data_IF_061917845060
#
_entry.id   IF_061917845060
#
_cell.length_a   1.000
_cell.length_b   1.000
_cell.length_c   1.000
_cell.angle_alpha   90.00
_cell.angle_beta   90.00
_cell.angle_gamma   90.00
#
_symmetry.space_group_name_H-M   'P 1'
#
loop_
_entity.id
_entity.type
_entity.pdbx_description
1 polymer ?
#
# COMPACT_ATOMS: atom_id res chain seq x y z
N UNK A 1 0.07 42.64 -11.60
CA UNK A 1 0.74 41.51 -10.51
C UNK A 1 -0.19 40.46 -10.71
N UNK A 2 0.19 39.14 -11.13
CA UNK A 2 -0.84 38.33 -11.78
C UNK A 2 -0.53 37.20 -10.48
N UNK A 3 -1.26 37.05 -9.79
CA UNK A 3 -1.45 35.53 -8.74
C UNK A 3 -2.18 34.55 -8.65
N UNK A 4 -2.10 33.00 -8.65
CA UNK A 4 -2.65 32.21 -8.68
C UNK A 4 -2.80 31.55 -7.25
N UNK A 5 -3.63 30.82 -7.29
CA UNK A 5 -3.84 29.41 -6.06
C UNK A 5 -4.22 28.16 -6.54
N UNK A 6 -3.58 27.14 -6.42
CA UNK A 6 -3.84 25.93 -6.85
C UNK A 6 -3.96 24.73 -5.73
N UNK A 7 -5.00 24.00 -5.28
CA UNK A 7 -4.85 22.87 -4.25
C UNK A 7 -4.56 21.67 -4.77
N UNK A 8 -3.25 20.88 -4.12
CA UNK A 8 -3.07 19.87 -4.14
C UNK A 8 -2.79 19.05 -3.27
N UNK A 9 -2.28 17.84 -2.82
CA UNK A 9 -1.60 17.09 -2.20
C UNK A 9 -0.69 16.40 -2.06
N UNK A 10 -0.17 16.11 -0.50
CA UNK A 10 0.76 15.60 -0.15
C UNK A 10 0.83 14.36 0.93
N UNK A 11 1.25 13.01 -0.10
CA UNK A 11 1.11 11.65 0.77
C UNK A 11 2.12 11.92 2.06
N UNK A 12 1.59 11.45 3.33
CA UNK A 12 2.66 11.08 4.23
C UNK A 12 1.90 9.95 5.37
N UNK A 13 3.03 8.82 4.67
CA UNK A 13 2.50 7.74 5.08
C UNK A 13 1.12 7.29 4.28
N UNK A 14 0.13 7.11 5.36
CA UNK A 14 -1.37 6.61 4.85
C UNK A 14 -2.04 7.75 4.71
N UNK A 15 -1.70 9.44 5.39
CA UNK A 15 -2.72 10.41 5.55
C UNK A 15 -2.01 11.53 4.52
N UNK A 16 -3.18 12.08 3.87
CA UNK A 16 -3.12 13.69 3.41
C UNK A 16 -3.04 14.43 3.30
N UNK A 17 -2.50 15.19 3.49
CA UNK A 17 -2.23 17.13 3.65
C UNK A 17 -2.59 17.62 2.28
N UNK A 18 -3.37 18.52 2.22
CA UNK A 18 -3.21 19.57 1.52
C UNK A 18 -2.32 20.32 0.99
N UNK A 19 -1.91 20.55 0.02
CA UNK A 19 -0.86 21.81 -0.55
C UNK A 19 -1.49 22.72 -1.46
N UNK A 20 -1.04 23.97 -0.50
CA UNK A 20 -1.62 25.41 -1.88
C UNK A 20 -0.36 25.60 -2.66
N UNK A 21 -0.52 25.57 -3.78
CA UNK A 21 1.01 26.26 -4.81
C UNK A 21 0.29 26.89 -5.44
N UNK A 22 0.66 28.52 -4.67
CA UNK A 22 0.67 29.62 -5.28
C UNK A 22 1.74 30.05 -5.66
N UNK A 23 1.31 30.88 -6.95
CA UNK A 23 2.00 31.25 -8.28
C UNK A 23 1.93 32.87 -8.22
N UNK A 24 2.77 33.16 -8.31
CA UNK A 24 2.97 34.91 -8.52
C UNK A 24 4.41 35.12 -9.66
N UNK A 25 3.72 35.87 -10.74
CA UNK A 25 4.27 36.31 -11.76
C UNK A 25 4.44 38.03 -11.63
N UNK A 26 5.89 38.30 -11.54
CA UNK A 26 5.92 39.80 -11.89
C UNK A 26 6.87 40.67 -12.32
N UNK A 27 7.25 41.62 -12.76
CA UNK A 27 8.24 42.42 -13.39
C UNK A 27 9.61 42.11 -12.35
N UNK A 28 11.11 41.62 -13.32
CA UNK A 28 11.95 41.37 -12.49
C UNK A 28 12.95 40.79 -13.50
N UNK A 29 14.07 40.25 -13.10
CA UNK A 29 15.00 39.44 -13.69
C UNK A 29 14.08 38.01 -13.97
N UNK A 30 14.13 37.70 -14.92
CA UNK A 30 14.02 36.39 -15.21
C UNK A 30 13.95 35.01 -14.60
N UNK A 31 13.58 34.74 -13.96
CA UNK A 31 14.19 33.83 -12.43
C UNK A 31 12.88 32.59 -12.73
N UNK A 32 13.04 31.43 -12.13
CA UNK A 32 12.18 30.62 -11.62
C UNK A 32 12.56 30.01 -10.36
N UNK A 33 11.91 30.54 -8.99
CA UNK A 33 12.19 30.19 -8.12
C UNK A 33 10.77 29.26 -7.27
N UNK A 34 11.34 28.19 -6.34
CA UNK A 34 10.57 27.43 -5.57
C UNK A 34 10.74 27.60 -4.02
N UNK A 35 9.52 28.02 -3.47
CA UNK A 35 9.91 28.14 -2.09
C UNK A 35 8.77 27.12 -1.33
N UNK A 36 9.47 26.45 0.20
CA UNK A 36 8.63 25.50 0.44
C UNK A 36 9.74 24.53 1.28
N UNK A 37 9.30 23.94 1.88
CA UNK A 37 10.22 22.25 2.55
C UNK A 37 9.92 21.54 1.31
N UNK A 38 11.39 21.24 0.26
CA UNK A 38 10.95 20.61 -0.81
C UNK A 38 12.30 19.41 -0.62
N UNK A 39 11.69 18.42 -1.36
CA UNK A 39 12.47 17.48 -1.67
C UNK A 39 13.46 18.13 -3.20
N UNK A 40 14.52 16.94 -3.46
CA UNK A 40 15.31 17.48 -4.83
C UNK A 40 14.48 17.45 -5.86
N UNK A 41 14.09 16.53 -6.19
CA UNK A 41 13.04 16.00 -7.29
C UNK A 41 11.69 17.20 -7.14
N UNK A 42 10.89 17.78 -6.44
CA UNK A 42 9.93 18.85 -6.08
C UNK A 42 11.16 20.23 -6.98
N UNK A 43 11.82 20.67 -6.29
CA UNK A 43 13.14 21.35 -6.68
C UNK A 43 13.03 21.56 -8.25
N UNK A 44 13.56 20.45 -8.77
CA UNK A 44 13.72 20.20 -10.37
C UNK A 44 12.56 20.15 -11.15
N UNK A 45 11.34 20.13 -10.77
CA UNK A 45 10.05 20.51 -11.36
C UNK A 45 10.22 21.72 -11.74
N UNK A 46 10.48 22.86 -11.38
CA UNK A 46 10.86 24.06 -12.15
C UNK A 46 11.32 24.18 -13.33
N UNK A 47 12.27 22.96 -13.85
CA UNK A 47 12.77 22.91 -15.21
C UNK A 47 11.85 22.16 -15.76
N UNK A 48 11.28 20.87 -15.38
CA UNK A 48 10.51 20.16 -15.80
C UNK A 48 9.15 20.76 -16.29
N UNK A 49 8.41 21.82 -15.38
CA UNK A 49 7.34 22.90 -15.86
C UNK A 49 7.72 23.51 -16.73
N UNK A 50 8.92 24.31 -16.98
CA UNK A 50 9.41 25.43 -17.80
C UNK A 50 9.43 25.29 -19.05
N UNK A 51 9.55 23.96 -19.29
CA UNK A 51 9.98 22.93 -20.65
C UNK A 51 8.71 22.50 -20.91
N UNK A 52 8.27 21.90 -20.13
CA UNK A 52 6.46 20.97 -20.63
C UNK A 52 6.00 21.90 -21.06
N UNK A 53 5.67 23.64 -20.67
CA UNK A 53 5.06 25.00 -21.02
C UNK A 53 5.23 24.91 -22.11
N UNK A 54 6.52 25.41 -22.28
CA UNK A 54 7.42 25.77 -23.89
C UNK A 54 6.92 24.92 -24.96
N UNK A 55 6.79 23.69 -24.80
CA UNK A 55 6.36 22.07 -25.42
C UNK A 55 5.40 21.96 -25.87
N UNK A 56 4.23 22.65 -25.52
CA UNK A 56 3.35 22.69 -25.21
C UNK A 56 2.44 24.14 -25.89
N UNK A 57 3.57 24.74 -26.49
CA UNK A 57 3.19 26.09 -27.47
C UNK A 57 2.71 27.22 -26.48
N UNK A 58 2.71 27.43 -25.00
CA UNK A 58 2.46 28.49 -24.50
C UNK A 58 4.02 28.74 -24.25
N UNK A 59 3.81 30.46 -24.27
CA UNK A 59 5.01 31.31 -24.03
C UNK A 59 5.10 31.88 -22.79
N UNK A 60 6.36 31.18 -22.23
CA UNK A 60 7.08 31.82 -20.74
C UNK A 60 7.31 33.00 -20.71
N UNK A 61 6.78 34.33 -20.70
CA UNK A 61 7.56 35.53 -20.80
C UNK A 61 8.49 35.65 -19.78
N UNK A 62 9.80 36.70 -20.25
CA UNK A 62 10.57 36.84 -19.24
C UNK A 62 10.31 37.65 -18.02
N UNK A 63 9.63 37.01 -17.33
CA UNK A 63 9.51 37.29 -15.67
C UNK A 63 10.01 36.94 -14.95
N UNK A 64 9.63 37.25 -13.24
CA UNK A 64 10.19 37.03 -12.25
C UNK A 64 9.01 35.84 -11.83
N UNK A 65 9.22 34.57 -11.78
CA UNK A 65 8.36 33.69 -11.16
C UNK A 65 8.08 33.29 -10.26
N UNK A 66 7.71 32.87 -8.97
CA UNK A 66 8.08 32.49 -7.63
C UNK A 66 6.50 31.96 -7.25
N UNK A 67 7.01 30.50 -7.10
CA UNK A 67 5.95 29.25 -6.45
C UNK A 67 6.57 29.02 -5.28
N UNK A 68 5.44 28.98 -4.33
CA UNK A 68 4.95 28.65 -2.77
C UNK A 68 4.18 27.45 -2.69
N UNK A 69 4.97 26.47 -2.22
CA UNK A 69 4.14 25.20 -1.51
C UNK A 69 4.12 25.26 -0.28
N UNK A 70 2.53 25.91 0.06
CA UNK A 70 2.20 25.92 1.45
C UNK A 70 1.54 24.74 2.12
N UNK A 71 1.71 24.76 3.10
CA UNK A 71 2.40 24.90 4.15
C UNK A 71 3.77 24.61 4.24
N UNK A 72 5.06 25.38 4.92
CA UNK A 72 6.28 24.77 4.97
C UNK A 72 6.36 23.69 5.86
N UNK A 73 5.64 23.55 6.66
CA UNK A 73 5.42 22.37 8.11
C UNK A 73 5.91 20.92 7.34
N UNK A 74 4.67 20.79 5.86
CA UNK A 74 4.95 19.45 4.90
C UNK A 74 5.73 19.29 4.41
N UNK A 75 6.79 18.62 4.36
CA UNK A 75 7.86 17.98 3.41
C UNK A 75 7.09 17.49 2.23
N UNK A 76 7.40 18.20 1.02
CA UNK A 76 6.86 17.95 -0.58
C UNK A 76 7.56 17.20 -0.95
N UNK A 77 7.11 15.96 -2.01
CA UNK A 77 8.29 15.14 -2.32
C UNK A 77 7.52 14.43 -3.79
N UNK A 78 8.15 13.78 -4.74
CA UNK A 78 7.96 13.56 -6.08
C UNK A 78 7.48 14.20 -7.13
N UNK A 79 7.03 13.86 -8.11
CA UNK A 79 6.60 14.57 -9.15
C UNK A 79 5.47 15.34 -9.10
N UNK A 80 4.93 14.41 -8.85
CA UNK A 80 2.74 14.70 -8.64
C UNK A 80 2.57 16.18 -8.46
N UNK A 81 3.48 16.97 -7.93
CA UNK A 81 3.27 18.73 -8.23
C UNK A 81 3.93 19.10 -9.35
N UNK A 82 4.03 18.84 -10.28
CA UNK A 82 4.35 19.34 -11.75
C UNK A 82 3.38 20.15 -12.02
N UNK A 83 2.08 19.42 -12.25
CA UNK A 83 1.00 19.26 -13.06
C UNK A 83 0.65 21.01 -12.19
N UNK A 84 0.46 20.44 -10.81
CA UNK A 84 -0.01 21.64 -10.26
C UNK A 84 0.46 22.93 -10.36
N UNK A 85 1.62 22.85 -10.05
CA UNK A 85 2.52 23.75 -10.44
C UNK A 85 2.36 24.71 -11.71
N UNK A 86 2.72 23.65 -13.16
CA UNK A 86 2.26 24.08 -14.13
C UNK A 86 1.22 25.04 -14.22
N UNK A 87 -0.25 24.35 -13.51
CA UNK A 87 -1.47 25.18 -13.77
C UNK A 87 -1.73 26.55 -13.23
N UNK A 88 -0.58 26.39 -12.26
CA UNK A 88 -0.76 28.08 -11.04
C UNK A 88 0.03 28.71 -11.77
N UNK A 89 1.38 28.51 -12.62
CA UNK A 89 1.55 29.36 -13.61
C UNK A 89 1.09 30.32 -14.76
N UNK A 90 0.30 29.29 -14.92
CA UNK A 90 -0.12 29.43 -16.46
C UNK A 90 -1.84 30.06 -16.22
N UNK A 91 -2.24 30.29 -14.80
CA UNK A 91 -3.56 30.98 -14.51
C UNK A 91 -2.92 31.96 -14.14
N UNK A 92 -2.27 32.48 -13.48
CA UNK A 92 -1.29 33.52 -13.07
C UNK A 92 -0.68 34.40 -14.42
N UNK A 93 -0.83 33.72 -15.58
CA UNK A 93 -0.71 34.32 -16.48
C UNK A 93 -1.52 34.64 -17.55
N UNK A 94 -3.32 34.57 -17.00
CA UNK A 94 -3.91 34.31 -17.47
C UNK A 94 -4.20 33.39 -19.05
N UNK A 95 -3.51 32.07 -19.27
CA UNK A 95 -3.61 31.25 -20.05
C UNK A 95 -4.88 29.64 -19.84
N UNK A 96 -5.06 29.92 -18.06
CA UNK A 96 -6.32 29.25 -17.48
C UNK A 96 -7.06 30.32 -16.68
N UNK A 97 -8.15 30.06 -16.73
CA UNK A 97 -8.86 31.11 -15.66
C UNK A 97 -8.80 30.51 -14.54
N UNK A 98 -8.70 31.19 -13.58
CA UNK A 98 -8.74 31.43 -12.19
C UNK A 98 -9.83 30.56 -11.80
N UNK A 99 -11.07 30.85 -11.71
CA UNK A 99 -12.25 30.18 -11.49
C UNK A 99 -12.47 28.83 -11.86
N UNK A 100 -11.63 28.51 -13.07
CA UNK A 100 -11.65 26.97 -13.36
C UNK A 100 -10.72 26.17 -12.34
N UNK A 101 -10.40 26.72 -11.41
CA UNK A 101 -9.35 26.18 -10.87
C UNK A 101 -9.53 26.50 -9.38
N UNK A 102 -11.18 26.69 -8.74
CA UNK A 102 -11.60 27.25 -7.92
C UNK A 102 -12.24 25.98 -7.06
N UNK A 103 -11.88 25.35 -5.75
CA UNK A 103 -12.42 24.27 -5.40
C UNK A 103 -11.79 22.53 -5.94
N UNK A 104 -11.35 22.90 -6.83
CA UNK A 104 -10.62 21.69 -8.21
C UNK A 104 -9.24 21.30 -7.04
N UNK A 105 -9.05 19.62 -6.64
CA UNK A 105 -7.84 19.99 -6.35
C UNK A 105 -6.82 19.11 -7.71
N UNK A 106 -5.87 19.21 -7.60
CA UNK A 106 -4.79 19.16 -9.06
C UNK A 106 -3.78 18.20 -8.52
N UNK A 107 -3.56 17.14 -9.41
CA UNK A 107 -1.83 15.81 -9.09
C UNK A 107 -1.39 15.46 -10.69
N UNK A 108 -0.07 15.61 -10.66
CA UNK A 108 0.38 14.38 -12.03
C UNK A 108 1.52 14.83 -11.78
N UNK A 109 2.12 14.41 -12.55
CA UNK A 109 3.33 14.08 -13.32
C UNK A 109 3.19 14.48 -14.79
N UNK A 110 4.52 15.80 -14.99
CA UNK A 110 4.03 16.30 -16.30
C UNK A 110 6.32 16.06 -17.09
N UNK A 111 5.85 15.32 -18.02
CA UNK A 111 7.19 15.41 -19.04
C UNK A 111 7.56 16.77 -19.85
N UNK A 112 8.24 16.75 -20.28
CA UNK A 112 9.06 17.71 -21.16
C UNK A 112 8.19 17.53 -22.43
N UNK A 113 7.60 17.02 -22.96
CA UNK A 113 6.60 17.04 -24.00
C UNK A 113 5.02 17.35 -23.93
N UNK A 114 5.34 17.88 -22.27
CA UNK A 114 3.67 18.22 -21.75
C UNK A 114 2.62 17.22 -21.48
N UNK A 115 3.36 15.60 -21.50
CA UNK A 115 2.17 14.74 -21.45
C UNK A 115 2.02 14.48 -19.83
N UNK A 116 0.56 14.07 -19.57
CA UNK A 116 0.70 13.73 -17.94
C UNK A 116 1.06 12.43 -17.62
N UNK A 117 1.75 12.61 -16.74
CA UNK A 117 1.66 10.75 -16.37
C UNK A 117 1.11 10.65 -15.05
N UNK A 118 0.99 9.18 -14.75
CA UNK A 118 0.25 8.43 -13.36
C UNK A 118 1.21 8.95 -12.27
N UNK A 119 0.79 8.90 -11.29
CA UNK A 119 1.06 9.26 -9.90
C UNK A 119 0.88 8.26 -8.87
N UNK A 120 1.25 7.71 -7.82
CA UNK A 120 1.07 6.55 -6.83
C UNK A 120 0.16 7.92 -5.58
N UNK A 121 -0.92 6.99 -5.20
CA UNK A 121 -1.41 7.11 -4.00
C UNK A 121 -2.99 8.83 -4.41
N UNK A 122 -2.92 8.29 -5.39
CA UNK A 122 -4.36 9.09 -5.99
C UNK A 122 -5.54 8.72 -5.10
N UNK A 123 -5.54 7.31 -4.47
CA UNK A 123 -7.18 7.16 -4.24
C UNK A 123 -7.17 7.71 -2.74
N UNK A 124 -6.08 7.48 -1.68
CA UNK A 124 -6.08 8.93 -0.37
C UNK A 124 -6.11 9.68 -0.37
N UNK A 125 -5.50 10.75 -2.01
CA UNK A 125 -5.79 12.26 -2.20
C UNK A 125 -7.24 12.50 -2.56
N UNK A 126 -7.57 11.59 -3.68
CA UNK A 126 -8.84 12.03 -3.99
C UNK A 126 -10.42 11.98 -2.44
N UNK A 127 -9.91 11.10 -1.90
CA UNK A 127 -10.69 10.61 -0.61
C UNK A 127 -10.43 12.15 0.12
N UNK A 128 -8.96 12.55 0.63
CA UNK A 128 -9.16 14.05 1.56
C UNK A 128 -9.24 15.23 0.47
N UNK A 129 -9.44 14.82 -1.03
CA UNK A 129 -10.18 16.32 -1.52
C UNK A 129 -11.45 16.30 -1.53
N UNK A 130 -12.50 15.18 -1.35
CA UNK A 130 -13.41 15.52 -1.29
C UNK A 130 -14.04 16.22 0.26
N UNK A 131 -13.24 15.26 1.03
CA UNK A 131 -13.44 15.69 2.59
C UNK A 131 -13.22 17.09 2.75
N UNK A 132 -12.22 17.63 2.33
CA UNK A 132 -11.58 18.85 2.10
C UNK A 132 -13.12 20.32 1.47
N UNK A 133 -13.98 19.88 0.92
CA UNK A 133 -14.94 20.05 0.10
C UNK A 133 -14.52 20.75 -1.08
N UNK A 134 -13.65 19.62 -1.74
CA UNK A 134 -12.65 19.63 -3.17
C UNK A 134 -14.46 19.47 -3.97
N UNK A 135 -14.95 20.11 -5.41
CA UNK A 135 -16.20 19.53 -6.21
C UNK A 135 -15.66 19.02 -7.24
N UNK A 136 -14.34 18.74 -7.40
CA UNK A 136 -13.62 17.97 -8.31
C UNK A 136 -12.08 17.88 -8.33
N UNK A 137 -11.26 16.84 -9.04
CA UNK A 137 -10.22 16.41 -8.93
C UNK A 137 -9.48 16.28 -10.54
N UNK A 138 -8.49 17.05 -10.79
CA UNK A 138 -8.05 16.62 -11.86
C UNK A 138 -6.96 15.72 -11.86
N UNK A 139 -6.32 14.79 -12.51
CA UNK A 139 -5.61 13.84 -12.21
C UNK A 139 -5.41 13.36 -13.45
N UNK A 140 -3.91 12.22 -13.66
CA UNK A 140 -3.18 11.75 -14.97
C UNK A 140 -4.86 11.15 -15.50
N UNK A 141 -5.06 10.95 -17.09
CA UNK A 141 -6.04 9.83 -17.89
C UNK A 141 -5.37 7.99 -17.04
N UNK A 142 -4.60 8.01 -16.40
CA UNK A 142 -3.71 6.63 -16.32
C UNK A 142 -4.25 6.19 -14.84
N UNK A 143 -4.52 7.45 -13.98
CA UNK A 143 -5.36 7.22 -13.06
C UNK A 143 -6.58 7.39 -12.71
N UNK A 144 -7.75 7.80 -13.60
CA UNK A 144 -9.24 8.13 -13.99
C UNK A 144 -9.71 7.11 -13.02
N UNK A 145 -9.96 4.95 -13.03
CA UNK A 145 -10.21 4.44 -12.88
C UNK A 145 -10.44 4.67 -11.14
N UNK A 146 -9.01 4.60 -10.74
CA UNK A 146 -8.79 4.95 -9.47
C UNK A 146 -9.27 5.88 -8.75
N UNK A 147 -9.72 7.03 -9.65
CA UNK A 147 -9.78 7.85 -8.82
C UNK A 147 -11.59 8.38 -8.87
N UNK A 148 -12.30 6.99 -9.86
CA UNK A 148 -13.49 7.23 -9.73
C UNK A 148 -14.20 6.25 -8.48
N UNK A 149 -13.12 5.02 -8.42
CA UNK A 149 -13.43 4.74 -6.73
C UNK A 149 -14.36 5.52 -5.59
N UNK A 150 -13.81 6.69 -5.62
CA UNK A 150 -14.13 7.68 -4.70
C UNK A 150 -15.44 8.76 -5.40
N UNK A 151 -16.62 8.38 -4.66
CA UNK A 151 -18.05 8.71 -5.60
C UNK A 151 -18.46 9.83 -4.43
N UNK A 152 -19.38 11.32 -5.66
CA UNK A 152 -19.45 12.28 -4.96
C UNK A 152 -18.17 13.56 -4.94
N UNK A 153 -17.19 13.13 -5.77
CA UNK A 153 -16.54 14.13 -6.68
C UNK A 153 -16.18 13.90 -7.89
N UNK A 154 -15.84 14.65 -8.93
CA UNK A 154 -16.02 14.50 -10.12
C UNK A 154 -14.39 14.71 -10.55
N UNK A 155 -14.12 13.63 -11.19
CA UNK A 155 -13.00 13.39 -11.65
C UNK A 155 -12.55 13.64 -13.26
N UNK A 156 -11.88 14.46 -13.40
CA UNK A 156 -11.06 15.19 -14.58
C UNK A 156 -9.96 14.73 -15.05
N UNK A 157 -10.17 13.44 -15.64
CA UNK A 157 -8.69 13.03 -16.15
C UNK A 157 -7.82 13.81 -17.19
N UNK A 158 -6.67 13.60 -17.56
CA UNK A 158 -5.82 14.47 -18.13
C UNK A 158 -4.62 13.80 -18.74
N UNK A 159 -4.41 13.75 -19.94
CA UNK A 159 -3.63 12.76 -20.86
C UNK A 159 -1.95 14.26 -21.20
N UNK A 160 -2.55 15.42 -21.20
CA UNK A 160 -1.75 16.40 -22.11
C UNK A 160 -2.14 17.81 -21.21
N UNK A 161 -1.19 18.77 -21.52
CA UNK A 161 -1.11 20.11 -20.81
C UNK A 161 -1.61 21.06 -21.79
N UNK A 162 -1.87 20.83 -22.82
CA UNK A 162 -2.38 21.62 -23.79
C UNK A 162 -3.91 20.95 -24.15
N UNK A 163 -4.23 20.19 -24.13
CA UNK A 163 -5.66 19.99 -23.76
C UNK A 163 -5.81 20.15 -23.18
N UNK A 164 -5.85 19.65 -21.99
CA UNK A 164 -6.23 20.01 -20.14
C UNK A 164 -6.45 22.05 -20.19
N UNK A 165 -5.61 22.41 -20.69
CA UNK A 165 -5.67 24.21 -20.89
C UNK A 165 -6.94 24.36 -21.69
N UNK A 166 -6.92 24.35 -22.94
CA UNK A 166 -7.80 24.35 -23.90
C UNK A 166 -9.27 23.98 -23.15
N UNK A 167 -9.61 23.04 -22.69
CA UNK A 167 -10.95 22.60 -21.79
C UNK A 167 -11.15 23.14 -20.52
N UNK A 168 -9.83 23.20 -19.59
CA UNK A 168 -10.48 24.38 -18.85
C UNK A 168 -10.84 26.35 -19.14
N UNK A 169 -10.69 26.40 -20.79
CA UNK A 169 -11.06 27.79 -20.98
C UNK A 169 -12.31 27.62 -21.92
N UNK A 170 -12.99 26.31 -21.35
CA UNK A 170 -14.49 26.33 -22.48
C UNK A 170 -14.60 24.87 -23.11
N UNK A 171 -13.56 24.67 -24.02
CA UNK A 171 -13.09 23.58 -24.93
C UNK A 171 -13.63 22.27 -24.65
N UNK A 172 -14.70 22.05 -24.53
CA UNK A 172 -15.62 20.53 -23.95
C UNK A 172 -15.21 19.54 -24.81
N UNK A 173 -14.99 19.72 -25.99
CA UNK A 173 -14.46 18.51 -27.08
C UNK A 173 -13.35 17.55 -26.90
N UNK A 174 -11.99 18.50 -26.12
CA UNK A 174 -11.08 17.87 -25.85
C UNK A 174 -10.70 17.03 -24.85
N UNK A 175 -11.83 16.70 -23.62
CA UNK A 175 -11.92 15.79 -23.15
C UNK A 175 -12.37 14.30 -23.51
N UNK A 176 -13.67 14.91 -24.13
CA UNK A 176 -14.73 13.89 -24.30
C UNK A 176 -14.58 13.09 -25.51
N UNK A 177 -13.29 12.76 -25.93
CA UNK A 177 -13.04 12.17 -27.30
C UNK A 177 -12.59 10.54 -27.12
N UNK A 178 -12.74 10.07 -25.93
CA UNK A 178 -12.68 8.34 -25.56
C UNK A 178 -13.88 7.63 -24.66
N UNK A 179 -15.59 8.17 -24.92
CA UNK A 179 -16.07 7.67 -23.82
C UNK A 179 -16.78 6.73 -25.17
N UNK A 180 -16.84 5.90 -26.05
CA UNK A 180 -17.88 5.34 -26.32
C UNK A 180 -16.53 3.90 -26.96
N UNK A 181 -16.08 2.71 -26.05
CA UNK A 181 -15.65 1.60 -26.48
C UNK A 181 -15.03 1.18 -25.38
N UNK A 182 -15.63 0.62 -24.49
CA UNK A 182 -15.81 -0.51 -23.68
C UNK A 182 -16.24 -1.03 -22.76
N UNK A 183 -17.24 -0.99 -22.87
CA UNK A 183 -18.41 -1.55 -21.96
C UNK A 183 -17.35 -3.49 -22.00
N UNK A 184 -16.16 -3.38 -21.11
CA UNK A 184 -15.21 -4.67 -21.37
C UNK A 184 -16.03 -5.83 -20.44
N UNK A 185 -16.92 -6.90 -21.14
CA UNK A 185 -16.90 -8.10 -20.78
C UNK A 185 -15.96 -8.38 -20.10
N UNK A 186 -16.23 -9.06 -18.62
CA UNK A 186 -14.94 -9.70 -18.00
C UNK A 186 -14.19 -10.18 -18.71
N UNK A 187 -12.99 -10.22 -18.99
CA UNK A 187 -11.81 -10.74 -19.56
C UNK A 187 -11.57 -10.60 -17.81
N UNK A 188 -11.62 -11.98 -17.68
CA UNK A 188 -10.75 -12.62 -16.41
C UNK A 188 -9.19 -13.18 -16.81
N UNK A 189 -8.10 -11.88 -17.11
CA UNK A 189 -7.19 -11.86 -18.00
C UNK A 189 -5.81 -12.61 -16.74
N UNK A 190 -6.40 -12.89 -15.51
CA UNK A 190 -5.65 -13.54 -14.04
C UNK A 190 -7.10 -14.87 -14.00
N UNK A 191 -7.13 -15.87 -14.99
CA UNK A 191 -7.15 -16.82 -14.97
C UNK A 191 -5.77 -17.85 -14.58
N UNK A 192 -5.15 -17.67 -13.65
CA UNK A 192 -3.80 -18.53 -13.14
C UNK A 192 -5.44 -19.40 -12.89
N UNK A 193 -4.92 -20.61 -12.45
CA UNK A 193 -6.04 -21.51 -12.04
C UNK A 193 -6.22 -21.00 -10.61
N UNK A 194 -7.80 -20.68 -10.23
CA UNK A 194 -8.04 -20.63 -8.90
C UNK A 194 -7.44 -21.02 -8.16
N UNK A 195 -6.80 -20.88 -7.69
CA UNK A 195 -5.91 -21.82 -6.32
C UNK A 195 -7.53 -21.50 -5.03
N UNK A 196 -7.71 -23.08 -4.99
CA UNK A 196 -9.19 -22.94 -4.00
C UNK A 196 -8.99 -24.26 -2.60
N UNK A 197 -9.56 -23.55 -1.64
CA UNK A 197 -9.25 -24.02 -0.78
C UNK A 197 -9.24 -25.87 -0.50
N UNK A 198 -10.58 -26.08 -1.92
CA UNK A 198 -11.24 -27.32 -2.33
C UNK A 198 -10.28 -27.81 -2.84
N UNK A 199 -9.19 -27.62 -3.58
CA UNK A 199 -7.95 -28.74 -4.38
C UNK A 199 -6.90 -29.37 -3.19
N UNK A 200 -7.37 -29.23 -1.85
CA UNK A 200 -5.99 -29.51 -0.90
C UNK A 200 -6.99 -31.32 -0.50
N UNK A 201 -6.00 -32.19 -1.05
CA UNK A 201 -6.56 -33.63 -1.29
C UNK A 201 -6.34 -34.20 0.37
N UNK A 202 -6.77 -34.61 1.10
CA UNK A 202 -6.62 -35.28 2.27
C UNK A 202 -6.69 -34.32 3.59
N UNK A 203 -5.75 -34.72 4.59
CA UNK A 203 -4.99 -33.32 5.61
C UNK A 203 -6.63 -33.15 6.26
N UNK A 204 -7.73 -33.79 6.67
CA UNK A 204 -8.75 -33.26 6.96
C UNK A 204 -8.90 -32.57 8.27
N UNK A 205 -7.78 -33.22 9.61
CA UNK A 205 -7.25 -32.30 10.77
C UNK A 205 -7.01 -30.54 10.42
N UNK A 206 -6.29 -30.93 9.57
CA UNK A 206 -5.74 -29.46 9.40
C UNK A 206 -6.49 -28.16 8.63
N UNK A 207 -7.43 -29.01 7.93
CA UNK A 207 -8.75 -28.68 6.64
C UNK A 207 -9.59 -27.58 7.89
N UNK A 208 -9.92 -28.70 8.52
CA UNK A 208 -10.66 -28.34 10.41
C UNK A 208 -10.15 -27.56 10.62
N UNK A 209 -9.13 -27.30 11.07
CA UNK A 209 -8.02 -26.28 11.64
C UNK A 209 -8.30 -24.84 11.52
N UNK A 210 -7.99 -25.30 9.99
CA UNK A 210 -7.85 -24.12 9.35
C UNK A 210 -9.26 -23.22 8.81
N UNK A 211 -10.46 -23.67 9.21
CA UNK A 211 -11.77 -23.30 8.95
C UNK A 211 -11.95 -23.08 10.49
N UNK A 212 -11.86 -23.97 11.36
CA UNK A 212 -11.87 -23.33 13.15
C UNK A 212 -11.11 -21.47 13.07
N UNK A 213 -9.64 -21.16 12.30
CA UNK A 213 -9.46 -20.22 12.75
C UNK A 213 -9.91 -19.32 11.97
N UNK A 214 -10.12 -19.35 10.57
CA UNK A 214 -10.63 -18.55 10.00
C UNK A 214 -12.33 -17.98 10.47
N UNK A 215 -12.72 -18.98 10.79
CA UNK A 215 -14.32 -18.32 11.53
C UNK A 215 -14.55 -17.75 12.71
N UNK A 216 -13.11 -18.07 13.33
CA UNK A 216 -13.03 -17.33 15.17
C UNK A 216 -11.79 -16.23 14.76
N UNK A 217 -11.46 -15.87 13.93
CA UNK A 217 -10.45 -14.84 13.48
C UNK A 217 -9.18 -15.01 14.28
N UNK A 218 -8.68 -16.39 14.34
CA UNK A 218 -7.71 -17.18 14.74
C UNK A 218 -5.85 -16.63 14.23
N UNK A 219 -5.21 -17.12 14.71
CA UNK A 219 -3.76 -17.14 14.23
C UNK A 219 -3.77 -18.82 14.26
N UNK A 220 -2.70 -19.43 13.22
CA UNK A 220 -2.41 -20.71 12.97
C UNK A 220 -1.24 -20.70 13.00
N UNK A 221 -0.54 -21.86 13.49
CA UNK A 221 0.61 -22.79 13.45
C UNK A 221 0.78 -24.19 12.77
N UNK A 222 1.16 -24.12 11.59
CA UNK A 222 1.76 -25.82 10.84
C UNK A 222 2.86 -26.11 11.40
N UNK A 223 3.07 -27.35 11.98
CA UNK A 223 3.78 -27.78 12.38
C UNK A 223 4.20 -29.55 11.29
N UNK A 224 5.13 -29.68 10.64
CA UNK A 224 5.08 -30.59 9.88
C UNK A 224 6.28 -30.88 8.95
N UNK A 225 6.98 -32.38 8.96
CA UNK A 225 7.77 -32.39 7.62
C UNK A 225 8.05 -31.88 6.43
N UNK A 226 9.12 -31.53 5.86
CA UNK A 226 9.34 -30.98 4.39
C UNK A 226 8.29 -31.60 3.52
N UNK A 227 7.53 -30.70 2.47
CA UNK A 227 6.67 -31.36 1.92
C UNK A 227 5.16 -32.17 1.90
N UNK A 228 4.84 -31.88 3.25
CA UNK A 228 3.75 -31.91 3.63
C UNK A 228 2.42 -31.14 3.89
N UNK A 229 3.15 -29.84 2.43
CA UNK A 229 2.04 -28.95 1.57
C UNK A 229 1.63 -27.76 2.66
N UNK A 230 2.34 -27.64 3.83
CA UNK A 230 2.33 -26.45 4.72
C UNK A 230 1.84 -25.16 3.60
N UNK A 231 2.84 -24.60 2.75
CA UNK A 231 2.75 -23.45 2.02
C UNK A 231 2.18 -23.31 1.16
N UNK A 232 1.09 -24.69 0.44
CA UNK A 232 0.01 -25.06 -0.30
C UNK A 232 -1.24 -24.44 0.26
N UNK A 233 -1.37 -25.11 1.48
CA UNK A 233 -2.52 -24.68 2.42
C UNK A 233 -2.56 -23.25 3.08
N UNK A 234 -1.36 -22.33 3.25
CA UNK A 234 -1.59 -21.31 3.85
C UNK A 234 -2.10 -20.59 2.66
N UNK A 235 -1.64 -20.55 1.44
CA UNK A 235 -1.86 -19.92 0.31
C UNK A 235 -3.25 -19.85 0.05
N UNK A 236 -4.29 -21.44 0.52
CA UNK A 236 -5.17 -21.45 -0.12
C UNK A 236 -6.57 -20.78 1.40
N UNK A 237 -5.59 -20.50 2.25
CA UNK A 237 -6.67 -20.20 3.60
C UNK A 237 -7.45 -18.87 3.20
N UNK A 238 -6.31 -18.05 2.52
CA UNK A 238 -6.71 -16.52 1.95
C UNK A 238 -8.20 -16.82 1.20
N UNK A 239 -8.86 -18.00 0.51
CA UNK A 239 -9.87 -17.83 -0.16
C UNK A 239 -11.05 -18.39 0.35
N UNK A 240 -10.66 -18.93 1.91
CA UNK A 240 -11.99 -19.12 2.89
C UNK A 240 -12.35 -18.31 4.03
N UNK A 241 -10.99 -17.28 3.80
CA UNK A 241 -11.83 -16.32 4.32
C UNK A 241 -12.93 -15.39 4.10
N UNK A 242 -13.95 -14.55 4.56
CA UNK A 242 -14.80 -14.03 4.82
C UNK A 242 -14.77 -12.83 3.32
N UNK A 243 -15.89 -12.47 2.28
CA UNK A 243 -15.73 -11.73 1.19
C UNK A 243 -15.17 -10.41 1.99
N UNK A 244 -14.55 -9.02 1.19
CA UNK A 244 -14.05 -7.81 1.81
C UNK A 244 -15.46 -7.11 1.48
N UNK A 245 -15.81 -6.38 2.76
CA UNK A 245 -16.81 -4.98 2.34
C UNK A 245 -16.22 -4.27 1.49
N UNK A 246 -17.10 -3.26 1.08
CA UNK A 246 -16.36 -1.99 0.23
C UNK A 246 -15.58 -1.36 1.22
N UNK A 247 -15.97 -0.82 1.97
CA UNK A 247 -15.10 -0.24 3.19
C UNK A 247 -13.93 -0.73 3.22
N UNK A 248 -13.41 -2.47 3.55
CA UNK A 248 -12.19 -3.02 3.99
C UNK A 248 -11.43 -3.00 2.12
N UNK A 249 -12.25 -3.07 1.34
CA UNK A 249 -11.37 -3.25 0.06
C UNK A 249 -10.84 -1.61 -0.73
N UNK A 250 -11.50 -0.58 -0.18
CA UNK A 250 -10.75 0.69 -0.35
C UNK A 250 -10.41 1.17 0.92
N UNK A 251 -9.94 0.59 2.18
CA UNK A 251 -9.19 0.71 2.94
C UNK A 251 -7.41 0.04 2.69
N UNK A 252 -7.55 -1.63 2.03
CA UNK A 252 -6.84 -2.47 1.53
C UNK A 252 -6.06 -1.46 0.21
N UNK A 253 -6.79 -1.21 -0.72
CA UNK A 253 -6.86 -0.63 -1.78
C UNK A 253 -5.56 0.88 -1.60
N UNK A 254 -6.37 1.60 -0.67
CA UNK A 254 -5.57 2.62 -0.10
C UNK A 254 -4.43 2.60 0.38
N UNK A 255 -3.50 1.31 0.89
CA UNK A 255 -2.66 0.86 1.30
C UNK A 255 -1.44 0.60 0.23
N UNK A 256 -1.98 -0.06 -0.64
CA UNK A 256 -1.00 -0.48 -2.41
C UNK A 256 -1.39 0.67 -3.11
N UNK A 257 -2.33 1.52 -3.32
CA UNK A 257 -2.19 2.77 -4.22
C UNK A 257 -0.74 3.28 -3.36
N UNK A 258 -0.92 3.73 -1.96
CA UNK A 258 0.17 4.73 -1.92
C UNK A 258 1.99 4.18 -1.70
N UNK A 259 2.15 2.93 -2.15
CA UNK A 259 3.10 1.64 -2.78
C UNK A 259 2.88 2.24 -4.31
N UNK A 260 2.28 2.58 -5.17
CA UNK A 260 1.98 2.11 -6.73
C UNK A 260 1.83 0.91 -7.15
N UNK A 261 1.46 -0.27 -6.00
CA UNK A 261 1.14 -1.41 -6.31
C UNK A 261 -0.41 -1.48 -7.09
N UNK A 262 -1.30 -0.48 -7.08
CA UNK A 262 -2.34 -0.81 -8.03
C UNK A 262 -2.51 -1.12 -9.42
N UNK A 263 -3.35 -2.17 -9.76
CA UNK A 263 -3.54 -2.53 -11.37
C UNK A 263 -4.62 -1.16 -12.08
N UNK A 264 -3.42 -0.57 -13.15
CA UNK A 264 -4.68 0.11 -13.52
C UNK A 264 -5.93 0.06 -14.02
N UNK A 265 -6.04 -1.15 -14.57
CA UNK A 265 -7.43 -1.80 -15.23
C UNK A 265 -8.20 -2.35 -13.95
N UNK A 266 -8.00 -2.45 -12.85
CA UNK A 266 -8.60 -2.79 -11.87
C UNK A 266 -7.84 -2.41 -10.00
N UNK A 267 -8.20 -1.36 -10.16
CA UNK A 267 -7.42 -0.53 -8.69
C UNK A 267 -8.13 -1.19 -7.41
N UNK A 268 -9.37 -1.41 -7.44
CA UNK A 268 -10.33 -1.94 -6.34
C UNK A 268 -9.78 -3.35 -5.50
N UNK A 269 -9.28 -3.61 -4.91
CA UNK A 269 -8.72 -4.43 -3.99
C UNK A 269 -9.62 -5.55 -3.69
N UNK A 270 -10.53 -6.72 -4.60
CA UNK A 270 -11.70 -7.17 -4.26
C UNK A 270 -11.48 -8.95 -3.59
N UNK A 271 -9.83 -9.29 -3.35
CA UNK A 271 -9.35 -10.67 -2.50
C UNK A 271 -8.77 -10.07 -1.69
N UNK A 272 -9.07 -10.80 -0.53
CA UNK A 272 -7.88 -10.69 0.55
C UNK A 272 -6.30 -11.19 0.37
N UNK A 273 -6.09 -9.92 1.27
CA UNK A 273 -4.03 -9.86 0.45
C UNK A 273 -3.71 -11.71 0.97
N UNK A 274 -2.91 -12.04 0.39
CA UNK A 274 -2.07 -12.96 0.88
C UNK A 274 -0.60 -12.59 1.00
N UNK A 275 0.49 -12.52 2.00
CA UNK A 275 1.83 -11.70 1.73
C UNK A 275 1.97 -13.22 2.28
N UNK A 276 3.45 -13.30 2.32
CA UNK A 276 3.99 -14.53 1.97
C UNK A 276 5.69 -14.25 2.37
N UNK A 277 5.97 -14.08 3.49
CA UNK A 277 7.69 -13.57 4.11
C UNK A 277 8.53 -14.65 4.36
N UNK A 278 9.71 -14.73 3.77
CA UNK A 278 10.47 -15.30 4.02
C UNK A 278 11.79 -14.82 5.36
N UNK A 279 12.14 -15.62 5.70
CA UNK A 279 12.77 -15.32 7.36
C UNK A 279 14.23 -14.48 6.84
N UNK A 280 14.57 -15.02 5.37
CA UNK A 280 15.74 -13.69 5.32
C UNK A 280 15.45 -12.16 5.31
N UNK A 281 14.22 -11.06 5.44
CA UNK A 281 13.23 -10.43 5.66
C UNK A 281 13.89 -9.51 6.67
N UNK A 282 13.97 -7.96 6.34
CA UNK A 282 14.48 -6.95 7.18
C UNK A 282 13.47 -6.40 7.75
N UNK A 283 13.86 -6.16 9.74
CA UNK A 283 12.58 -5.73 10.05
C UNK A 283 11.96 -4.26 9.34
N UNK A 284 13.02 -3.66 8.70
CA UNK A 284 12.41 -2.17 8.11
C UNK A 284 11.43 -3.15 6.78
N UNK A 285 11.41 -4.33 6.23
CA UNK A 285 10.65 -4.22 4.74
C UNK A 285 9.36 -5.05 5.62
N UNK A 286 9.67 -5.81 6.71
CA UNK A 286 8.25 -6.06 7.22
C UNK A 286 7.44 -5.32 7.87
N UNK A 287 7.77 -4.21 8.53
CA UNK A 287 6.82 -2.98 9.75
C UNK A 287 6.81 -1.98 8.56
N UNK A 288 7.72 -1.56 7.61
CA UNK A 288 7.69 -0.85 7.17
C UNK A 288 8.92 0.59 8.14
N UNK A 289 9.01 1.24 6.89
CA UNK A 289 9.74 2.32 7.26
C UNK A 289 10.95 3.34 6.48
N UNK A 290 11.72 3.61 6.61
CA UNK A 290 12.51 4.71 5.31
C UNK A 290 12.46 6.16 6.11
N UNK A 291 13.31 7.06 5.42
CA UNK A 291 13.02 8.30 5.50
C UNK A 291 11.57 8.71 5.53
N UNK A 292 10.80 8.58 4.33
CA UNK A 292 9.32 8.30 4.72
C UNK A 292 8.67 7.60 5.06
N UNK A 293 8.39 7.12 5.94
CA UNK A 293 7.60 5.71 6.13
C UNK A 293 6.92 5.32 5.22
N UNK A 294 6.71 4.37 4.69
CA UNK A 294 6.02 3.35 3.52
C UNK A 294 5.59 2.83 4.71
N UNK A 295 4.31 1.77 4.07
CA UNK A 295 4.03 0.85 4.79
C UNK A 295 4.64 -0.59 4.46
N UNK A 296 5.17 -1.35 5.25
CA UNK A 296 5.55 -2.97 5.15
C UNK A 296 4.90 -4.20 4.83
N UNK A 297 5.62 -5.67 4.96
CA UNK A 297 4.70 -6.52 4.24
C UNK A 297 3.56 -6.93 5.55
N UNK A 298 3.30 -6.11 6.36
CA UNK A 298 2.30 -6.19 7.73
C UNK A 298 1.23 -5.31 7.27
N UNK A 299 1.47 -4.77 6.89
CA UNK A 299 0.29 -3.46 6.38
C UNK A 299 -0.12 -4.01 5.20
N UNK A 300 0.87 -4.45 4.14
CA UNK A 300 0.52 -5.12 2.68
C UNK A 300 -0.39 -6.23 3.10
N UNK A 301 -0.17 -7.16 4.24
CA UNK A 301 -1.41 -7.87 4.51
C UNK A 301 -2.43 -7.66 5.28
N UNK A 302 -2.78 -6.22 5.77
CA UNK A 302 -4.02 -5.70 6.28
C UNK A 302 -5.39 -6.41 5.32
N UNK A 303 -6.35 -6.85 6.19
CA UNK A 303 -7.30 -7.32 5.71
C UNK A 303 -7.31 -8.94 5.36
N UNK A 304 -6.38 -9.66 5.77
CA UNK A 304 -5.99 -10.86 4.79
C UNK A 304 -4.94 -11.97 5.78
N UNK A 305 -3.93 -12.28 4.88
CA UNK A 305 -3.00 -13.31 5.68
C UNK A 305 -1.72 -13.01 5.20
N UNK A 306 -0.98 -12.93 6.74
CA UNK A 306 0.27 -12.68 6.38
C UNK A 306 0.96 -14.15 6.79
N UNK A 307 2.14 -14.68 5.78
CA UNK A 307 2.45 -16.01 6.08
C UNK A 307 4.01 -15.66 6.06
N UNK A 308 4.07 -16.63 6.73
CA UNK A 308 6.02 -16.70 8.02
C UNK A 308 6.42 -18.79 7.51
N UNK A 309 6.64 -18.56 6.59
CA UNK A 309 7.75 -20.21 5.90
C UNK A 309 8.56 -20.13 7.11
N UNK A 310 8.85 -21.32 7.15
CA UNK A 310 10.52 -21.06 7.97
C UNK A 310 10.31 -20.72 9.59
N UNK A 311 9.49 -20.66 10.13
CA UNK A 311 9.23 -19.73 11.27
C UNK A 311 10.50 -19.32 12.34
N UNK A 312 11.26 -20.66 12.63
CA UNK A 312 12.07 -20.97 13.80
C UNK A 312 13.61 -20.68 12.87
N UNK A 313 13.59 -20.54 11.70
CA UNK A 313 14.75 -19.89 11.26
C UNK A 313 14.76 -18.19 11.18
N UNK A 314 13.90 -17.36 11.40
CA UNK A 314 13.35 -15.86 11.68
C UNK A 314 14.14 -15.42 13.01
N UNK A 315 15.23 -14.32 12.65
CA UNK A 315 15.65 -13.95 13.72
C UNK A 315 14.69 -13.15 15.07
N UNK A 316 14.84 -13.51 15.87
CA UNK A 316 14.29 -13.23 17.01
C UNK A 316 13.94 -11.44 16.96
N UNK A 317 14.33 -11.14 16.87
CA UNK A 317 14.39 -8.96 16.65
C UNK A 317 13.46 -9.28 15.68
N UNK A 318 12.80 -9.84 14.64
CA UNK A 318 12.47 -9.76 13.61
C UNK A 318 10.85 -10.10 13.91
N UNK A 319 11.32 -11.42 14.83
CA UNK A 319 9.65 -11.67 15.15
C UNK A 319 9.28 -10.70 16.42
N UNK A 320 10.21 -10.48 17.22
CA UNK A 320 9.11 -9.42 18.32
C UNK A 320 8.48 -8.03 17.97
N UNK A 321 8.82 -7.69 16.49
CA UNK A 321 8.04 -6.77 15.83
C UNK A 321 6.63 -7.13 15.33
N UNK A 322 6.07 -8.34 15.02
CA UNK A 322 5.57 -8.71 15.32
C UNK A 322 4.08 -8.64 16.32
N UNK A 323 4.99 -8.43 17.57
CA UNK A 323 3.59 -8.23 19.12
C UNK A 323 2.91 -7.14 18.61
N UNK A 324 3.40 -6.30 18.71
CA UNK A 324 2.83 -4.96 18.55
C UNK A 324 1.79 -4.92 17.28
N UNK A 325 1.36 -4.80 16.51
CA UNK A 325 0.75 -5.67 14.98
C UNK A 325 -0.46 -6.50 15.27
N UNK A 326 -0.07 -7.83 16.41
CA UNK A 326 -0.70 -8.65 16.48
C UNK A 326 -1.92 -8.14 17.99
N UNK A 327 -1.32 -7.50 18.86
CA UNK A 327 -1.95 -6.93 20.00
C UNK A 327 -3.00 -5.42 19.61
N UNK A 328 -2.32 -4.57 19.01
CA UNK A 328 -2.89 -3.44 18.68
C UNK A 328 -3.58 -3.47 16.98
N UNK A 329 -3.45 -4.07 16.07
CA UNK A 329 -3.87 -4.45 14.87
C UNK A 329 -3.25 -2.80 14.31
N UNK A 330 -1.63 -2.04 14.75
CA UNK A 330 -1.64 -1.10 13.46
C UNK A 330 -0.31 -0.76 14.38
N UNK A 331 0.73 -0.32 13.52
CA UNK A 331 2.19 -0.07 13.28
C UNK A 331 2.58 1.88 13.47
N UNK A 332 3.26 1.62 14.40
CA UNK A 332 3.56 2.85 14.86
C UNK A 332 4.94 3.31 14.46
N UNK A 333 5.17 4.39 13.86
CA UNK A 333 6.31 4.76 13.32
C UNK A 333 6.56 6.23 13.70
N UNK A 334 7.93 5.99 14.64
CA UNK A 334 8.29 7.39 15.15
C UNK A 334 9.25 8.28 14.17
N UNK A 335 8.95 9.60 13.94
CA UNK A 335 10.18 9.60 12.85
C UNK A 335 10.42 11.48 13.26
N UNK A 336 11.38 11.93 12.92
CA UNK A 336 11.95 13.39 13.33
C UNK A 336 11.13 14.39 13.09
N UNK A 337 10.05 14.01 11.82
CA UNK A 337 9.17 15.06 10.98
C UNK A 337 7.78 14.61 11.40
N UNK A 338 7.54 13.44 12.22
CA UNK A 338 5.58 13.09 12.34
C UNK A 338 5.81 11.30 13.06
N UNK A 339 4.99 11.51 13.74
CA UNK A 339 4.13 10.02 13.87
C UNK A 339 3.78 8.99 12.86
N UNK A 340 3.78 7.89 12.45
CA UNK A 340 2.95 7.57 11.33
C UNK A 340 2.18 6.34 11.88
N UNK A 341 1.15 5.48 11.44
CA UNK A 341 0.08 4.67 11.62
C UNK A 341 -0.21 3.95 10.53
N UNK A 342 -0.48 2.88 10.74
CA UNK A 342 -0.44 2.09 9.76
C UNK A 342 -1.37 0.82 9.52
N UNK A 343 -2.57 0.64 9.29
CA UNK A 343 -3.32 -0.74 9.71
C UNK A 343 -2.55 -2.24 9.58
N UNK A 344 -2.68 -2.54 10.44
CA UNK A 344 -2.18 -4.08 10.60
C UNK A 344 -3.17 -5.38 10.83
N UNK A 345 -4.45 -5.07 10.61
CA UNK A 345 -5.58 -6.36 11.17
C UNK A 345 -4.90 -7.46 10.00
N UNK A 346 -4.70 -8.61 10.70
CA UNK A 346 -4.76 -9.67 9.92
C UNK A 346 -4.34 -10.54 10.76
N UNK A 347 -4.59 -11.93 9.50
CA UNK A 347 -4.50 -13.66 10.23
C UNK A 347 -3.04 -14.10 10.00
N UNK A 348 -1.73 -14.10 11.11
CA UNK A 348 -1.30 -14.71 10.72
C UNK A 348 -1.10 -16.47 10.50
N UNK A 349 -0.70 -16.70 9.62
CA UNK A 349 -0.41 -18.44 9.19
C UNK A 349 1.27 -18.33 9.76
N UNK A 350 1.70 -19.27 10.04
CA UNK A 350 2.64 -19.60 10.72
C UNK A 350 3.48 -21.58 9.97
N UNK A 351 4.65 -21.46 9.40
CA UNK A 351 4.99 -22.95 9.40
C UNK A 351 6.13 -23.21 9.93
N UNK A 352 6.92 -24.17 10.04
CA UNK A 352 7.31 -24.43 10.55
C UNK A 352 7.85 -26.28 10.40
N UNK A 353 9.17 -26.78 10.95
CA UNK A 353 9.49 -28.25 10.76
C UNK A 353 9.24 -28.38 12.45
N UNK A 354 9.32 -29.65 12.53
CA UNK A 354 9.34 -30.29 13.81
C UNK A 354 10.86 -29.86 14.49
N UNK A 355 11.69 -29.57 13.93
CA UNK A 355 12.91 -30.12 14.54
C UNK A 355 14.29 -29.80 13.42
N UNK A 356 15.45 -29.18 13.33
CA UNK A 356 16.23 -29.18 12.35
C UNK A 356 16.43 -29.56 11.09
N UNK A 357 16.55 -31.06 11.34
CA UNK A 357 16.06 -32.50 9.98
C UNK A 357 14.79 -32.71 9.63
N UNK A 358 13.60 -32.20 10.10
CA UNK A 358 12.48 -32.15 10.02
C UNK A 358 11.50 -33.49 9.91
N UNK A 359 12.48 -34.63 10.35
CA UNK A 359 11.78 -36.15 10.73
C UNK A 359 11.27 -36.11 12.29
N UNK A 360 11.44 -35.36 13.33
CA UNK A 360 11.13 -35.25 14.56
C UNK A 360 9.66 -35.53 14.07
N UNK A 361 8.46 -36.15 15.09
CA UNK A 361 9.23 -37.45 15.75
C UNK A 361 9.78 -39.08 15.70
N UNK A 362 10.09 -39.03 14.14
CA UNK A 362 10.39 -40.36 13.68
C UNK A 362 11.74 -40.47 13.95
N UNK A 363 11.95 -41.12 14.92
CA UNK A 363 13.31 -41.34 15.55
C UNK A 363 14.34 -42.30 15.04
N UNK A 364 13.64 -42.92 13.84
CA UNK A 364 14.78 -43.53 13.22
C UNK A 364 15.04 -42.80 11.96
N UNK A 365 14.46 -41.97 11.48
CA UNK A 365 14.89 -40.74 10.36
C UNK A 365 15.58 -39.43 10.98
N UNK A 366 14.91 -39.06 12.14
CA UNK A 366 15.50 -37.77 13.06
C UNK A 366 16.70 -37.97 13.50
N UNK A 367 18.26 -36.83 13.22
CA UNK A 367 19.26 -37.33 13.52
C UNK A 367 19.39 -36.29 14.65
N UNK A 368 18.48 -35.71 14.80
CA UNK A 368 18.61 -34.55 16.28
C UNK A 368 18.64 -35.12 17.44
N UNK A 369 19.59 -34.57 18.23
CA UNK A 369 19.58 -34.74 19.85
C UNK A 369 18.56 -33.76 20.63
N UNK A 370 17.85 -34.49 21.07
CA UNK A 370 17.31 -33.47 22.09
C UNK A 370 17.14 -32.56 22.92
N UNK A 371 18.30 -31.80 23.33
CA UNK A 371 19.03 -30.60 22.86
C UNK A 371 18.45 -29.75 22.16
N UNK A 372 18.89 -30.11 20.96
CA UNK A 372 18.77 -29.32 19.47
C UNK A 372 17.09 -29.49 19.10
N UNK A 373 16.40 -30.29 19.05
CA UNK A 373 15.29 -30.05 19.36
C UNK A 373 14.56 -28.76 20.08
N UNK A 374 14.95 -29.04 21.41
CA UNK A 374 14.90 -28.11 22.65
C UNK A 374 14.69 -26.83 22.51
N UNK A 375 16.03 -26.62 22.16
CA UNK A 375 16.46 -25.47 21.63
C UNK A 375 16.04 -24.63 20.24
N UNK A 376 15.43 -25.39 19.68
CA UNK A 376 15.10 -24.75 17.65
C UNK A 376 13.64 -24.56 18.47
N UNK A 377 12.95 -25.32 19.43
CA UNK A 377 11.50 -25.24 19.64
C UNK A 377 11.56 -24.16 20.58
N UNK A 378 12.42 -23.69 21.56
CA UNK A 378 12.38 -22.55 22.69
C UNK A 378 12.84 -21.42 21.77
N UNK A 379 13.19 -21.24 20.45
CA UNK A 379 13.47 -20.17 19.60
C UNK A 379 11.93 -19.81 19.48
N UNK A 380 11.30 -20.55 19.53
CA UNK A 380 9.85 -20.15 18.74
C UNK A 380 8.68 -19.69 20.29
N UNK A 381 9.12 -20.21 21.59
CA UNK A 381 8.06 -19.89 22.57
C UNK A 381 8.19 -18.40 22.92
N UNK A 382 9.21 -17.74 23.13
CA UNK A 382 9.37 -16.34 23.90
C UNK A 382 8.34 -16.03 23.25
N UNK A 383 7.70 -16.03 22.09
CA UNK A 383 6.92 -15.14 20.94
C UNK A 383 5.56 -15.47 21.17
N UNK A 384 5.27 -16.63 21.87
CA UNK A 384 4.01 -17.10 22.27
C UNK A 384 3.81 -16.35 23.85
N UNK A 385 4.27 -16.03 24.52
CA UNK A 385 3.67 -15.79 25.68
C UNK A 385 1.75 -14.62 25.63
N UNK A 386 1.36 -15.95 26.12
CA UNK A 386 0.20 -16.30 25.94
C UNK A 386 -0.16 -14.96 27.52
N UNK A 387 -1.24 -14.67 27.89
CA UNK A 387 -1.59 -14.00 28.99
C UNK A 387 -1.31 -14.68 30.14
N UNK A 388 -0.70 -13.87 31.39
CA UNK A 388 -0.45 -14.70 32.89
C UNK A 388 -1.73 -15.70 33.04
N UNK A 389 -2.09 -16.93 33.10
CA UNK A 389 -2.88 -18.01 33.82
C UNK A 389 -2.76 -18.87 33.33
N UNK A 390 -2.64 -19.06 31.78
CA UNK A 390 -3.12 -19.88 30.26
C UNK A 390 -1.40 -21.01 30.13
N UNK A 391 -0.69 -20.51 30.28
CA UNK A 391 0.69 -21.13 30.00
C UNK A 391 1.27 -22.08 30.52
N UNK A 392 0.92 -22.20 31.82
CA UNK A 392 1.73 -23.79 32.26
C UNK A 392 1.39 -24.99 31.63
N UNK A 393 -0.53 -24.89 31.69
CA UNK A 393 -1.37 -25.62 30.89
C UNK A 393 -0.55 -26.46 29.80
N UNK A 394 -0.75 -25.50 29.12
CA UNK A 394 -0.61 -25.39 27.29
C UNK A 394 0.94 -26.12 26.81
N UNK A 395 2.14 -25.55 27.69
CA UNK A 395 3.28 -25.72 27.52
C UNK A 395 3.40 -27.22 27.65
N UNK A 396 2.72 -27.78 28.43
CA UNK A 396 2.20 -29.17 28.81
C UNK A 396 1.79 -29.60 27.78
N UNK A 397 0.45 -29.50 27.67
CA UNK A 397 -0.44 -29.95 26.17
C UNK A 397 1.13 -30.33 24.64
N UNK A 398 1.74 -28.86 24.50
CA UNK A 398 2.74 -29.15 23.64
C UNK A 398 3.83 -30.19 23.70
N UNK A 399 3.99 -30.37 25.12
CA UNK A 399 5.20 -31.52 25.36
C UNK A 399 4.42 -33.05 25.25
N UNK A 400 3.62 -33.11 25.58
CA UNK A 400 2.34 -34.14 25.62
C UNK A 400 2.41 -34.30 24.66
N UNK A 401 1.63 -33.53 23.70
CA UNK A 401 1.27 -33.92 22.41
C UNK A 401 2.61 -34.05 21.56
N UNK A 402 3.55 -33.99 21.60
CA UNK A 402 4.94 -34.10 20.76
C UNK A 402 5.00 -35.48 21.53
N UNK A 403 5.35 -35.92 22.73
CA UNK A 403 4.88 -37.17 23.32
C UNK A 403 3.91 -38.20 23.20
N UNK A 404 3.00 -38.30 22.32
CA UNK A 404 2.16 -39.29 21.75
C UNK A 404 2.63 -39.72 20.66
N UNK A 405 2.72 -40.54 20.10
CA UNK A 405 3.51 -41.07 18.93
C UNK A 405 2.49 -41.29 17.93
N UNK A 406 2.09 -40.03 17.22
CA UNK A 406 1.57 -40.32 15.83
C UNK A 406 2.23 -39.82 14.76
N UNK A 407 2.57 -40.68 14.22
CA UNK A 407 3.71 -40.66 13.22
C UNK A 407 2.82 -39.82 11.64
N UNK A 408 3.34 -39.29 10.86
CA UNK A 408 3.24 -38.87 9.68
C UNK A 408 2.20 -37.70 9.48
N UNK A 409 1.26 -36.72 10.21
CA UNK A 409 0.39 -35.89 9.90
C UNK A 409 1.29 -34.28 10.18
N UNK A 410 0.93 -33.32 9.47
CA UNK A 410 1.28 -31.92 10.32
C UNK A 410 -0.10 -31.61 11.73
N UNK A 411 1.05 -31.15 12.23
CA UNK A 411 0.58 -30.89 13.34
C UNK A 411 0.02 -29.39 13.56
N UNK A 412 -1.14 -28.66 14.10
CA UNK A 412 -1.46 -27.35 13.76
C UNK A 412 -1.95 -27.01 15.36
N UNK A 413 -1.79 -25.40 15.27
CA UNK A 413 -2.50 -24.81 16.41
C UNK A 413 -3.04 -23.32 15.98
N UNK A 414 -4.09 -23.44 16.94
CA UNK A 414 -4.73 -22.34 16.36
C UNK A 414 -4.68 -21.48 17.91
N UNK A 415 -4.40 -19.89 17.51
CA UNK A 415 -4.25 -19.43 18.68
C UNK A 415 -5.33 -17.61 18.54
N UNK A 416 -5.51 -16.88 19.59
CA UNK A 416 -5.87 -15.83 19.33
C UNK A 416 -4.86 -14.86 19.54
#
# INVERSE_FOLDING_TARGET
MSFCTVLSAAVQGLSVEMIRVEADVSNGLPMFHMVGYLSSEVKEASERVRTAIRNSGMKLPAKKIIVNLAPATVRKRGASFDLPIALAVLAAMNYVPEEALKGVAVIGEVSLEGKIRGVSGVLPIVMEAKNQGCTACILPEENEIEGRLVSGIKILPADNLEKLCAYLNGDEKEIHRKKQGRSSAQRNIFENKKEDFSDICGQNAVKRAAEIAVAGGHNLLMAGPPGSGKSMIARRIATILPELSLEESLEITRIYSVLGMIDKEQPLITRRPFRSVHHTITKTALVGGGMTPRPGEISMAHGGVLFLDELAEFPRNVLEVLRQPLEEHQIHIARNYGNFTFPAEFMLVAAMNPCPCGNYPDMQKCSCTPSQIQKYLGEIFPFYRFPEGICSQKLTMFENFYRENVPRYTRFFVFR
#
